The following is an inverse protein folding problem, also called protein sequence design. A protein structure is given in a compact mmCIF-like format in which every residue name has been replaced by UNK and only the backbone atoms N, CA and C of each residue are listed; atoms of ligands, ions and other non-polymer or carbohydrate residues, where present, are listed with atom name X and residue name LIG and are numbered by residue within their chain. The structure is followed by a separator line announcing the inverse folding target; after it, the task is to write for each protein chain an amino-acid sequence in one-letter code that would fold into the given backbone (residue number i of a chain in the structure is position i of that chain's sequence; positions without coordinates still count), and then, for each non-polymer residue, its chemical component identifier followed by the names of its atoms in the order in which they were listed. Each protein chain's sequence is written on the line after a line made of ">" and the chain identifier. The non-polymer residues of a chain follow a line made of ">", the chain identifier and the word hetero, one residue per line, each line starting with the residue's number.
data_IF_281799793214
#
_entry.id   IF_281799793214
#
_cell.length_a   1.000
_cell.length_b   1.000
_cell.length_c   1.000
_cell.angle_alpha   90.00
_cell.angle_beta   90.00
_cell.angle_gamma   90.00
#
_symmetry.space_group_name_H-M   'P 1'
#
loop_
_entity.id
_entity.type
_entity.pdbx_description
1 polymer ?
#
# COMPACT_ATOMS: atom_id res chain seq x y z
N UNK A 1 2.22 -7.43 10.59
CA UNK A 1 2.73 -8.03 9.44
C UNK A 1 1.81 -7.71 8.07
N UNK A 2 2.53 -7.64 6.83
CA UNK A 2 1.30 -7.27 6.05
C UNK A 2 0.24 -7.42 6.13
N UNK A 3 -0.71 -8.78 6.01
CA UNK A 3 -2.02 -8.96 6.20
C UNK A 3 -2.76 -8.85 7.39
N UNK A 4 -2.01 -7.76 8.25
CA UNK A 4 -2.75 -7.31 9.45
C UNK A 4 -2.67 -5.91 8.93
N UNK A 5 -2.42 -5.12 8.07
CA UNK A 5 -2.82 -4.38 7.92
C UNK A 5 -4.38 -3.65 7.53
N UNK A 6 -4.86 -2.61 7.65
CA UNK A 6 -6.20 -2.05 7.27
C UNK A 6 -6.43 -0.95 6.76
N UNK A 7 -7.74 -0.97 6.28
CA UNK A 7 -7.76 0.35 4.99
C UNK A 7 -8.24 1.35 6.36
N UNK A 8 -7.40 2.48 5.44
CA UNK A 8 -6.40 4.00 6.48
C UNK A 8 -5.48 3.42 7.38
N UNK A 9 -4.89 2.62 7.48
CA UNK A 9 -3.49 2.68 7.88
C UNK A 9 -2.26 3.15 7.37
N UNK A 10 -1.52 4.02 7.38
CA UNK A 10 -0.60 4.85 7.41
C UNK A 10 0.89 4.07 6.77
N UNK A 11 1.46 4.47 5.54
CA UNK A 11 2.52 3.52 5.41
C UNK A 11 3.68 4.88 5.00
N UNK A 12 4.92 4.74 5.97
CA UNK A 12 5.88 5.83 5.96
C UNK A 12 7.31 5.48 4.81
N UNK A 13 7.09 6.24 4.13
CA UNK A 13 9.23 6.22 3.40
C UNK A 13 9.37 7.16 3.62
N UNK A 14 10.55 6.67 3.81
CA UNK A 14 11.75 7.81 3.48
C UNK A 14 12.58 7.51 2.35
N UNK A 15 13.11 8.18 1.01
CA UNK A 15 13.67 8.35 0.14
C UNK A 15 14.69 9.67 -0.23
N UNK A 16 16.17 9.68 -0.52
CA UNK A 16 16.57 10.79 -0.73
C UNK A 16 16.43 11.86 -0.06
N UNK A 17 16.37 11.87 2.11
CA UNK A 17 15.95 12.90 2.55
C UNK A 17 14.27 13.16 2.75
N UNK A 18 13.72 12.77 1.74
CA UNK A 18 12.23 13.16 1.69
C UNK A 18 11.31 11.96 2.74
N UNK A 19 9.94 12.48 3.07
CA UNK A 19 9.43 11.18 3.72
C UNK A 19 8.01 11.91 3.24
N UNK A 20 7.55 10.42 2.90
CA UNK A 20 6.32 10.32 1.75
C UNK A 20 5.40 9.50 3.13
N UNK A 21 3.98 9.74 3.44
CA UNK A 21 3.41 9.15 4.05
C UNK A 21 1.97 8.91 3.24
N UNK A 22 1.89 7.63 2.52
CA UNK A 22 0.75 6.74 2.45
C UNK A 22 -0.70 6.39 2.84
N UNK A 23 -1.51 6.75 2.71
CA UNK A 23 -2.88 6.04 3.11
C UNK A 23 -3.71 4.62 2.72
N UNK A 24 -3.74 3.22 3.37
CA UNK A 24 -4.05 2.25 2.83
C UNK A 24 -5.65 2.33 2.19
N UNK A 25 -5.65 1.97 1.08
CA UNK A 25 -7.21 2.36 0.16
C UNK A 25 -7.56 0.69 0.08
N UNK A 26 -7.05 0.36 -0.21
CA UNK A 26 -7.47 -1.06 -0.78
C UNK A 26 -6.44 -2.49 -0.20
N UNK A 27 -7.16 -3.60 -0.12
CA UNK A 27 -6.48 -5.07 0.14
C UNK A 27 -7.06 -6.16 -0.68
N UNK A 28 -6.70 -6.83 -1.37
CA UNK A 28 -7.32 -8.16 -2.28
C UNK A 28 -5.75 -8.74 -2.59
N UNK A 29 -6.05 -10.48 -2.24
CA UNK A 29 -5.70 -11.38 -2.97
C UNK A 29 -5.59 -11.44 -4.34
N UNK A 30 -4.72 -12.05 -5.03
CA UNK A 30 -4.50 -12.47 -7.21
C UNK A 30 -3.66 -13.99 -7.02
N UNK A 31 -4.19 -14.33 -7.80
CA UNK A 31 -3.20 -15.40 -8.02
C UNK A 31 -1.84 -14.81 -8.83
N UNK A 32 -0.71 -15.74 -8.40
CA UNK A 32 0.68 -14.99 -8.85
C UNK A 32 0.81 -14.41 -10.18
N UNK A 33 -0.32 -15.29 -11.37
CA UNK A 33 0.00 -15.19 -12.89
C UNK A 33 -1.15 -13.55 -13.36
N UNK A 34 -1.48 -12.90 -12.58
CA UNK A 34 -2.36 -11.74 -12.61
C UNK A 34 -1.48 -10.42 -12.37
N UNK A 35 -1.22 -10.08 -13.48
CA UNK A 35 0.03 -9.33 -13.55
C UNK A 35 -0.31 -8.03 -13.30
N UNK A 36 -1.77 -7.81 -13.94
CA UNK A 36 -2.57 -6.75 -13.76
C UNK A 36 -1.91 -5.60 -12.88
N UNK A 37 -2.14 -6.23 -11.53
CA UNK A 37 -1.79 -5.22 -10.56
C UNK A 37 -0.83 -4.78 -10.37
N UNK A 38 0.07 -4.93 -11.42
CA UNK A 38 1.12 -4.21 -11.43
C UNK A 38 1.25 -3.11 -12.18
N UNK A 39 -0.04 -2.74 -13.24
CA UNK A 39 0.09 -1.89 -14.09
C UNK A 39 0.06 -0.57 -13.50
N UNK A 40 0.43 0.71 -14.14
CA UNK A 40 0.62 1.91 -13.50
C UNK A 40 -0.60 2.62 -14.16
N UNK A 41 -0.62 3.05 -12.52
CA UNK A 41 -2.01 4.06 -12.84
C UNK A 41 -1.26 5.66 -12.43
N UNK A 42 -1.92 6.42 -13.82
CA UNK A 42 -1.13 7.87 -13.55
C UNK A 42 -2.10 9.13 -13.05
N UNK A 43 -3.54 8.21 -12.87
CA UNK A 43 -4.57 9.50 -11.80
C UNK A 43 -3.94 9.87 -10.79
N UNK A 44 -3.15 9.33 -9.98
CA UNK A 44 -2.48 9.92 -8.67
C UNK A 44 -1.53 8.88 -8.25
N UNK A 45 -1.07 9.52 -7.40
CA UNK A 45 0.00 8.64 -6.75
C UNK A 45 0.02 7.94 -5.74
N UNK A 46 0.34 6.64 -6.72
CA UNK A 46 -0.04 5.24 -5.54
C UNK A 46 1.19 4.54 -5.13
N UNK A 47 1.57 3.84 -3.99
CA UNK A 47 2.47 2.20 -3.47
C UNK A 47 1.60 1.67 -3.38
N UNK A 48 1.85 0.06 -4.14
CA UNK A 48 1.59 -0.76 -3.67
C UNK A 48 2.66 -2.16 -3.19
N UNK A 49 2.56 -2.33 -2.13
CA UNK A 49 3.00 -3.32 -1.23
C UNK A 49 3.09 -4.80 -1.87
N UNK A 50 3.43 -5.64 -2.34
CA UNK A 50 2.83 -7.42 -2.20
C UNK A 50 3.39 -7.91 -1.56
N UNK A 51 2.89 -9.20 -1.15
CA UNK A 51 3.56 -10.24 -0.51
C UNK A 51 2.85 -12.01 -0.78
N UNK A 52 3.84 -12.64 -0.29
CA UNK A 52 2.82 -14.07 -0.43
C UNK A 52 1.78 -14.15 0.64
N UNK A 53 0.56 -14.80 0.02
CA UNK A 53 -0.28 -14.87 1.31
C UNK A 53 -0.58 -16.99 1.33
N UNK A 54 -0.97 -17.76 1.92
CA UNK A 54 0.00 -17.50 3.07
C UNK A 54 1.32 -17.44 3.20
N UNK A 55 1.94 -16.87 4.40
CA UNK A 55 3.58 -16.30 3.86
C UNK A 55 4.02 -17.93 4.31
N UNK A 56 5.15 -18.24 3.00
CA UNK A 56 6.15 -19.35 3.19
C UNK A 56 5.39 -20.84 2.67
N UNK A 57 3.64 -21.23 2.19
CA UNK A 57 3.25 -22.11 1.74
C UNK A 57 3.29 -22.10 0.12
N UNK A 58 3.97 -22.85 -0.68
CA UNK A 58 4.29 -22.53 -2.44
C UNK A 58 3.15 -23.21 -2.66
N UNK A 59 1.97 -24.49 -1.84
CA UNK A 59 1.12 -25.33 -2.33
C UNK A 59 -0.08 -24.58 -2.58
N UNK A 60 -0.67 -22.71 -1.82
CA UNK A 60 -1.29 -22.29 -2.71
C UNK A 60 -1.25 -20.90 -2.63
N UNK A 61 -0.20 -20.41 -3.64
CA UNK A 61 0.05 -19.46 -3.71
C UNK A 61 -0.52 -18.41 -4.43
N UNK A 62 -0.63 -17.47 -3.39
CA UNK A 62 -1.51 -16.26 -3.92
C UNK A 62 -0.50 -15.09 -3.43
N UNK A 63 -1.14 -13.96 -3.84
CA UNK A 63 -0.48 -12.67 -3.97
C UNK A 63 -1.40 -11.51 -2.81
N UNK A 64 -0.75 -10.99 -1.69
CA UNK A 64 -1.32 -10.23 -1.10
C UNK A 64 -1.11 -8.85 -1.79
N UNK A 65 -2.35 -8.44 -2.15
CA UNK A 65 -1.88 -6.74 -2.70
C UNK A 65 -2.00 -5.42 -1.92
N UNK A 66 -1.59 -4.57 -1.39
CA UNK A 66 -2.14 -3.65 -0.60
C UNK A 66 -1.69 -2.32 -1.23
N UNK A 67 -2.72 -1.36 -1.71
CA UNK A 67 -2.68 -0.45 -1.91
C UNK A 67 -3.16 0.80 -0.99
N UNK A 68 -2.36 1.58 -1.56
CA UNK A 68 -1.81 2.97 -0.81
C UNK A 68 -2.19 4.44 -1.26
N UNK A 69 -2.69 5.33 -1.40
CA UNK A 69 -2.33 6.28 -2.09
C UNK A 69 -1.67 7.61 -1.34
N UNK A 70 -0.65 8.39 -1.75
CA UNK A 70 -0.56 9.52 -1.43
C UNK A 70 -0.98 10.59 -0.37
N UNK A 71 -0.85 10.51 0.85
CA UNK A 71 -1.29 11.54 1.68
C UNK A 71 -0.73 13.10 1.30
N UNK A 72 -1.38 14.14 0.93
CA UNK A 72 -0.77 15.40 0.09
C UNK A 72 -0.58 16.43 1.57
N UNK A 73 0.20 17.23 1.25
CA UNK A 73 1.06 17.83 2.54
C UNK A 73 0.02 18.87 3.03
N UNK A 74 -1.04 19.06 2.68
CA UNK A 74 -2.12 20.11 3.01
C UNK A 74 -2.79 19.29 3.83
N UNK A 75 -3.26 18.09 3.54
CA UNK A 75 -3.95 16.82 4.54
C UNK A 75 -3.17 16.79 5.61
N UNK A 76 -1.67 16.65 5.26
CA UNK A 76 -1.15 16.52 6.61
C UNK A 76 -1.54 17.54 7.72
N UNK A 77 -0.99 19.07 7.24
CA UNK A 77 -1.46 19.83 8.01
C UNK A 77 -2.77 19.65 8.84
N UNK A 78 -3.53 19.60 8.10
CA UNK A 78 -5.14 19.05 8.98
C UNK A 78 -5.42 18.46 9.79
N UNK A 79 -4.32 17.55 10.02
CA UNK A 79 -4.30 16.09 10.71
C UNK A 79 -3.51 16.62 12.13
N UNK A 80 -2.27 17.21 11.54
CA UNK A 80 -1.38 17.57 13.10
C UNK A 80 -1.81 18.83 13.63
N UNK A 81 -2.91 19.60 13.27
CA UNK A 81 -3.21 21.20 13.99
C UNK A 81 -4.62 20.69 14.96
N UNK A 82 -5.10 19.35 14.71
CA UNK A 82 -5.74 18.96 15.43
C UNK A 82 -5.61 18.33 17.24
N UNK A 83 -4.60 18.35 17.81
CA UNK A 83 -3.96 18.06 18.98
C UNK A 83 -3.76 19.32 19.92
#
# INVERSE_FOLDING_TARGET
>A
MLPTLEKGDLVYINYDGVSYTYKVEEMFEVMPTDLQVLDQDASDSFITLVTCVPPGDPRKPKRLVVRARVVPPDEKAVTNGIN
#
